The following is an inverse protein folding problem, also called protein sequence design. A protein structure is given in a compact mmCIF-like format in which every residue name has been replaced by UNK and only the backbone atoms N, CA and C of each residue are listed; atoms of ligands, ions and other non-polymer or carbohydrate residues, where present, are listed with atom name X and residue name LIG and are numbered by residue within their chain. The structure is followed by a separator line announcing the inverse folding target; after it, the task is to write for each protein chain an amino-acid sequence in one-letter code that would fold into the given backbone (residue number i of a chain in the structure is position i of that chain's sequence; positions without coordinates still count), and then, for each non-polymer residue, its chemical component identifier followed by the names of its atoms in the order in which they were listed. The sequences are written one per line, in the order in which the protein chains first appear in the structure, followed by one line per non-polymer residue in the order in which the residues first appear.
data_IF_033424191290
#
_entry.id   IF_033424191290
#
_cell.length_a   1.000
_cell.length_b   1.000
_cell.length_c   1.000
_cell.angle_alpha   90.00
_cell.angle_beta   90.00
_cell.angle_gamma   90.00
#
_symmetry.space_group_name_H-M   'P 1'
#
loop_
_entity.id
_entity.type
_entity.pdbx_description
1 polymer ?
#
# COMPACT_ATOMS: atom_id res chain seq x y z
N UNK A 1 1.33 -1.92 -13.52
CA UNK A 1 1.07 -0.94 -12.12
C UNK A 1 0.37 0.38 -12.96
N UNK A 2 -1.00 0.57 -12.88
CA UNK A 2 -1.30 2.30 -12.99
C UNK A 2 -1.63 2.88 -11.80
N UNK A 3 -1.24 4.19 -11.74
CA UNK A 3 -1.32 5.23 -10.20
C UNK A 3 -1.85 6.45 -10.96
N UNK A 4 -2.87 6.92 -10.29
CA UNK A 4 -3.65 8.06 -10.45
C UNK A 4 -3.90 8.75 -9.26
N UNK A 5 -4.16 10.10 -9.13
CA UNK A 5 -4.79 10.64 -8.27
C UNK A 5 -5.75 11.83 -8.84
N UNK A 6 -7.22 12.15 -8.13
CA UNK A 6 -7.78 12.77 -8.53
C UNK A 6 -8.91 13.31 -7.82
N UNK A 7 -10.13 13.93 -7.82
CA UNK A 7 -11.11 14.67 -7.18
C UNK A 7 -12.27 14.25 -7.86
N UNK A 8 -13.54 13.27 -6.77
CA UNK A 8 -15.06 13.20 -7.41
C UNK A 8 -15.13 14.52 -7.32
N UNK A 9 -16.60 14.07 -8.00
CA UNK A 9 -17.90 14.77 -8.05
C UNK A 9 -18.53 15.27 -6.82
N UNK A 10 -18.41 14.69 -5.29
CA UNK A 10 -18.52 15.31 -4.05
C UNK A 10 -16.96 16.08 -3.28
N UNK A 11 -15.88 16.00 -4.33
CA UNK A 11 -14.80 17.17 -3.28
C UNK A 11 -13.90 15.90 -2.21
N UNK A 12 -14.07 14.30 -2.61
CA UNK A 12 -13.34 13.60 -1.67
C UNK A 12 -12.11 13.17 -2.95
N UNK A 13 -10.94 13.44 -2.36
CA UNK A 13 -9.20 12.85 -2.94
C UNK A 13 -9.21 11.31 -2.98
N UNK A 14 -9.10 10.92 -4.16
CA UNK A 14 -8.82 9.60 -4.19
C UNK A 14 -7.41 9.16 -4.65
N UNK A 15 -7.09 8.15 -4.30
CA UNK A 15 -5.56 7.37 -5.26
C UNK A 15 -6.37 6.24 -5.81
N UNK A 16 -6.10 6.39 -6.78
CA UNK A 16 -6.06 4.82 -7.65
C UNK A 16 -4.49 4.06 -7.85
N UNK A 17 -4.86 2.87 -7.28
CA UNK A 17 -3.83 2.00 -7.94
C UNK A 17 -4.04 0.29 -8.70
N UNK A 18 -3.80 0.44 -9.65
CA UNK A 18 -4.09 -0.58 -10.74
C UNK A 18 -2.95 -1.62 -10.64
N UNK A 19 -3.25 -2.75 -9.64
CA UNK A 19 -2.28 -3.99 -9.93
C UNK A 19 -2.15 -4.58 -10.99
N UNK A 20 -1.46 -5.23 -11.59
CA UNK A 20 -1.45 -6.36 -12.54
C UNK A 20 -1.10 -7.61 -12.28
N UNK A 21 -1.34 -8.52 -12.89
CA UNK A 21 -0.55 -9.85 -12.46
C UNK A 21 0.54 -10.26 -11.61
N UNK A 22 1.13 -9.40 -12.51
CA UNK A 22 3.03 -9.14 -12.16
C UNK A 22 3.20 -8.73 -11.36
N UNK A 23 2.66 -7.54 -10.95
CA UNK A 23 2.71 -7.13 -9.51
C UNK A 23 2.06 -7.92 -8.51
N UNK A 24 1.23 -8.54 -8.17
CA UNK A 24 0.44 -9.67 -7.39
C UNK A 24 1.32 -10.57 -7.16
N UNK A 25 2.29 -11.53 -8.04
CA UNK A 25 3.30 -12.67 -8.14
C UNK A 25 4.16 -11.70 -7.32
N UNK A 26 5.07 -10.61 -7.76
CA UNK A 26 5.89 -9.71 -6.48
C UNK A 26 5.34 -9.74 -5.08
N UNK A 27 4.20 -9.74 -5.06
CA UNK A 27 3.63 -9.37 -3.25
C UNK A 27 3.64 -10.57 -3.16
N UNK A 28 3.39 -11.48 -3.51
CA UNK A 28 3.65 -13.24 -3.20
C UNK A 28 4.72 -13.68 -2.91
N UNK A 29 6.30 -12.79 -3.70
CA UNK A 29 6.88 -13.24 -3.10
C UNK A 29 7.38 -12.33 -1.71
N UNK A 30 6.89 -11.44 -1.70
CA UNK A 30 7.33 -11.02 -0.11
C UNK A 30 8.12 -9.74 -0.04
N UNK A 31 7.79 -8.90 -1.35
CA UNK A 31 8.57 -8.23 -1.94
C UNK A 31 7.53 -6.99 -2.35
N UNK A 32 7.36 -5.97 -1.24
CA UNK A 32 6.25 -5.06 -0.71
C UNK A 32 5.98 -3.98 -2.20
N UNK A 33 5.36 -3.66 -2.56
CA UNK A 33 5.22 -2.34 -3.94
C UNK A 33 5.18 -0.84 -2.63
N UNK A 34 6.31 -0.03 -2.89
CA UNK A 34 6.44 1.23 -2.31
C UNK A 34 6.11 2.15 -3.64
N UNK A 35 5.13 3.43 -3.16
CA UNK A 35 4.43 4.21 -4.14
C UNK A 35 4.36 5.79 -3.51
N UNK A 36 5.89 6.41 -3.75
CA UNK A 36 5.90 7.73 -3.27
C UNK A 36 4.64 8.74 -3.75
N UNK A 37 4.41 9.19 -2.50
CA UNK A 37 3.39 10.32 -2.82
C UNK A 37 3.78 11.42 -3.51
N UNK A 38 5.12 11.62 -3.72
CA UNK A 38 5.36 12.37 -4.84
C UNK A 38 4.88 12.60 -6.56
N UNK A 39 4.81 11.09 -6.40
CA UNK A 39 4.33 10.29 -7.59
C UNK A 39 3.25 10.85 -7.97
N UNK A 40 2.31 10.91 -7.21
CA UNK A 40 0.65 11.11 -7.14
C UNK A 40 0.13 12.64 -6.56
N UNK A 41 0.78 13.25 -5.81
CA UNK A 41 0.69 14.55 -5.97
C UNK A 41 0.05 14.81 -4.24
N UNK A 42 0.64 13.75 -3.39
CA UNK A 42 -0.22 13.41 -1.83
C UNK A 42 1.12 13.46 -0.92
N UNK A 43 0.35 13.79 0.21
CA UNK A 43 1.48 13.63 1.23
C UNK A 43 2.13 12.91 1.74
N UNK A 44 1.80 11.81 1.82
CA UNK A 44 1.69 10.28 2.40
C UNK A 44 2.40 9.35 0.93
N UNK A 45 3.65 8.37 1.51
CA UNK A 45 3.92 7.50 0.99
C UNK A 45 2.92 6.09 0.88
N UNK A 46 2.59 5.51 0.20
CA UNK A 46 1.74 3.97 0.35
C UNK A 46 2.81 3.21 -0.05
N UNK A 47 2.31 2.03 0.80
CA UNK A 47 3.14 0.89 0.83
C UNK A 47 1.99 -0.79 0.92
N UNK A 48 1.97 -1.33 -0.12
CA UNK A 48 0.64 -2.29 -0.12
C UNK A 48 1.94 -3.58 -0.05
N UNK A 49 1.71 -4.21 0.83
CA UNK A 49 2.34 -5.54 1.34
C UNK A 49 1.34 -6.52 1.46
N UNK A 50 1.89 -8.17 1.37
CA UNK A 50 0.96 -9.19 1.09
C UNK A 50 1.28 -10.18 2.25
N UNK A 51 1.03 -11.24 3.08
CA UNK A 51 1.24 -12.11 4.10
C UNK A 51 -0.26 -13.11 3.62
N UNK A 52 -0.17 -14.33 4.28
CA UNK A 52 -1.09 -15.39 4.33
C UNK A 52 -1.59 -14.80 5.45
N UNK A 53 -1.19 -14.47 7.01
CA UNK A 53 -1.75 -13.34 7.94
C UNK A 53 -1.48 -12.48 8.31
N UNK A 54 -2.33 -11.75 8.95
CA UNK A 54 -1.30 -10.48 9.20
C UNK A 54 -0.40 -10.36 10.18
N UNK A 55 0.30 -10.73 10.99
CA UNK A 55 1.33 -11.20 11.55
C UNK A 55 3.00 -11.46 10.74
N UNK A 56 2.42 -11.97 9.50
CA UNK A 56 3.76 -12.23 8.02
C UNK A 56 3.43 -10.81 7.52
N UNK A 57 2.33 -9.67 7.47
CA UNK A 57 2.38 -8.13 6.91
C UNK A 57 3.14 -7.84 8.09
N UNK A 58 2.53 -7.72 8.71
CA UNK A 58 3.40 -6.99 10.17
C UNK A 58 5.04 -7.18 10.21
N UNK A 59 5.21 -8.58 10.24
CA UNK A 59 7.24 -8.77 9.83
C UNK A 59 8.07 -8.29 8.57
N UNK A 60 7.13 -7.76 7.74
CA UNK A 60 7.52 -7.33 6.41
C UNK A 60 7.65 -5.76 6.33
N UNK A 61 6.74 -5.45 7.16
CA UNK A 61 6.27 -3.58 6.81
C UNK A 61 7.13 -3.10 8.41
N UNK A 62 7.24 -4.31 9.46
CA UNK A 62 8.60 -3.22 10.55
C UNK A 62 9.75 -2.62 9.95
N UNK A 63 10.31 -3.36 9.02
CA UNK A 63 12.10 -2.09 8.59
C UNK A 63 11.16 -0.75 7.96
N UNK A 64 10.22 -0.53 7.55
CA UNK A 64 9.92 0.54 7.11
C UNK A 64 8.95 1.63 8.00
N UNK A 65 8.57 0.98 9.39
CA UNK A 65 8.34 2.25 10.03
C UNK A 65 8.81 1.82 11.55
N UNK A 66 9.97 1.36 11.05
CA UNK A 66 10.80 1.13 12.84
C UNK A 66 10.02 0.78 14.05
N UNK A 67 8.71 0.32 13.75
CA UNK A 67 7.51 -0.50 14.68
C UNK A 67 6.78 -1.45 14.39
N UNK A 68 6.23 -1.66 14.75
CA UNK A 68 4.66 -2.33 14.34
C UNK A 68 3.73 -1.94 14.15
N UNK A 69 2.98 -2.11 13.28
CA UNK A 69 2.09 -1.18 12.40
C UNK A 69 0.90 -1.36 13.01
N UNK A 70 0.43 -0.43 13.31
CA UNK A 70 -0.93 -0.64 14.58
C UNK A 70 -2.16 -0.84 13.54
N UNK A 71 -2.74 -2.72 14.25
CA UNK A 71 -3.74 -3.69 13.92
C UNK A 71 -4.67 -2.78 13.80
N UNK A 72 -5.49 -1.83 13.18
CA UNK A 72 -6.52 -1.41 13.05
C UNK A 72 -7.97 -2.28 12.47
N UNK A 73 -7.45 -3.44 13.16
CA UNK A 73 -8.39 -4.71 12.90
C UNK A 73 -9.92 -4.99 13.39
N UNK A 74 -11.02 -3.89 13.85
CA UNK A 74 -11.83 -4.47 14.53
C UNK A 74 -12.69 -5.53 13.85
N UNK A 75 -12.70 -6.87 14.80
CA UNK A 75 -13.20 -8.29 14.34
C UNK A 75 -14.50 -7.35 14.61
#
# INVERSE_FOLDING_TARGET
MIKAAGISKDGRHFVLIGLSNMNISRLREGKPLHIFGAELGTSHDIIIAWGNTEDDITKELRPYFGRDPDRQVKQ
#
